data_IF_199163042511
#
_entry.id   IF_199163042511
#
_cell.length_a   1.000
_cell.length_b   1.000
_cell.length_c   1.000
_cell.angle_alpha   90.00
_cell.angle_beta   90.00
_cell.angle_gamma   90.00
#
_symmetry.space_group_name_H-M   'P 1'
#
loop_
_entity.id
_entity.type
_entity.pdbx_description
1 polymer ?
#
# COMPACT_ATOMS: atom_id res chain seq x y z
N UNK A 1 0.27 -18.17 -0.46
CA UNK A 1 1.52 -17.62 -1.36
C UNK A 1 1.89 -16.21 -0.35
N UNK A 2 3.16 -16.38 -0.22
CA UNK A 2 4.22 -15.22 0.33
C UNK A 2 4.01 -14.28 -0.43
N UNK A 3 4.22 -13.08 0.34
CA UNK A 3 4.21 -11.83 -0.32
C UNK A 3 5.39 -11.21 -0.91
N UNK A 4 6.00 -10.41 -1.92
CA UNK A 4 7.53 -10.38 -1.88
C UNK A 4 8.41 -9.27 -0.52
N UNK A 5 9.06 -9.73 0.02
CA UNK A 5 9.21 -8.93 1.04
C UNK A 5 9.67 -7.25 0.74
N UNK A 6 9.16 -6.48 1.17
CA UNK A 6 9.11 -4.83 1.14
C UNK A 6 11.12 -4.43 1.01
N UNK A 7 11.47 -5.62 1.74
CA UNK A 7 13.29 -4.84 2.09
C UNK A 7 14.29 -6.05 1.52
N UNK A 8 15.33 -5.22 0.64
CA UNK A 8 15.94 -6.78 0.30
C UNK A 8 16.60 -7.26 1.14
N UNK A 9 16.98 -6.66 2.10
CA UNK A 9 17.77 -7.39 3.01
C UNK A 9 17.20 -7.39 4.72
N UNK A 10 17.27 -8.45 5.59
CA UNK A 10 16.64 -8.08 6.85
C UNK A 10 18.07 -7.39 7.74
N UNK A 11 18.02 -6.31 8.44
CA UNK A 11 19.06 -5.70 9.19
C UNK A 11 19.30 -6.04 10.41
N UNK A 12 18.08 -7.57 10.75
CA UNK A 12 18.46 -7.48 12.36
C UNK A 12 17.95 -6.41 13.32
N UNK A 13 17.77 -5.47 13.10
CA UNK A 13 17.14 -4.42 14.05
C UNK A 13 15.66 -4.45 13.99
N UNK A 14 15.16 -4.61 15.38
CA UNK A 14 13.83 -4.11 15.38
C UNK A 14 13.65 -2.79 15.94
N UNK A 15 12.59 -2.10 16.00
CA UNK A 15 12.37 -1.37 15.87
C UNK A 15 10.73 -1.02 16.74
N UNK A 16 10.52 -1.64 17.96
CA UNK A 16 9.07 -1.84 18.67
C UNK A 16 8.34 -0.01 18.62
N UNK A 17 7.28 -0.06 17.76
CA UNK A 17 6.44 1.31 17.60
C UNK A 17 6.92 1.98 16.30
N UNK A 18 7.96 1.69 15.88
CA UNK A 18 7.87 2.56 14.31
C UNK A 18 6.95 2.30 13.43
N UNK A 19 6.32 3.01 12.99
CA UNK A 19 5.44 2.80 11.77
C UNK A 19 6.26 2.71 10.74
N UNK A 20 6.02 1.23 10.28
CA UNK A 20 6.71 0.79 9.33
C UNK A 20 5.56 0.80 7.39
N UNK A 21 4.55 0.91 7.97
CA UNK A 21 3.30 0.95 6.85
C UNK A 21 2.27 1.37 6.86
N UNK A 22 1.15 2.00 5.63
CA UNK A 22 0.07 2.51 6.20
C UNK A 22 -0.52 1.74 4.87
N UNK A 23 -2.17 1.29 5.28
CA UNK A 23 -2.85 0.90 3.82
C UNK A 23 -4.45 1.99 3.77
N UNK A 24 -4.53 2.25 2.74
CA UNK A 24 -5.47 3.67 2.44
C UNK A 24 -6.46 2.11 2.36
N UNK A 25 -7.80 2.17 2.94
CA UNK A 25 -9.00 1.69 2.47
C UNK A 25 -9.80 2.43 2.48
N UNK A 26 -10.56 2.51 1.02
CA UNK A 26 -11.28 3.33 0.16
C UNK A 26 -12.59 2.47 -0.30
N UNK A 27 -13.52 3.07 -1.31
CA UNK A 27 -14.53 1.76 -1.68
C UNK A 27 -13.84 2.27 -3.12
N UNK A 28 -13.30 3.30 -3.64
CA UNK A 28 -12.50 3.36 -4.68
C UNK A 28 -11.02 3.42 -5.20
N UNK A 29 -10.27 2.07 -4.88
CA UNK A 29 -8.85 2.42 -4.89
C UNK A 29 -8.62 2.89 -5.76
N UNK A 30 -8.84 2.50 -7.31
CA UNK A 30 -8.40 3.27 -8.71
C UNK A 30 -8.34 4.44 -8.58
N UNK A 31 -9.70 5.18 -7.94
CA UNK A 31 -9.51 6.90 -7.98
C UNK A 31 -8.89 7.13 -7.30
N UNK A 32 -8.71 6.56 -5.94
CA UNK A 32 -8.10 6.98 -4.83
C UNK A 32 -6.02 7.13 -5.57
N UNK A 33 -5.81 5.98 -6.18
CA UNK A 33 -4.61 6.02 -6.92
C UNK A 33 -4.25 7.03 -7.78
N UNK A 34 -5.37 7.40 -8.64
CA UNK A 34 -5.31 8.44 -9.77
C UNK A 34 -4.90 9.59 -8.88
N UNK A 35 -5.49 9.73 -8.33
CA UNK A 35 -5.49 11.05 -7.18
C UNK A 35 -3.89 11.32 -6.61
N UNK A 36 -3.59 10.32 -6.27
CA UNK A 36 -1.94 10.22 -5.61
C UNK A 36 -0.85 10.49 -6.83
N UNK A 37 -1.14 9.28 -7.50
CA UNK A 37 -0.36 9.58 -8.93
C UNK A 37 -0.50 11.14 -9.59
N UNK A 38 -1.53 11.95 -9.19
CA UNK A 38 -1.31 12.98 -10.03
C UNK A 38 -1.00 14.29 -8.90
N UNK A 39 -1.17 13.84 -7.61
CA UNK A 39 -0.66 14.72 -6.84
C UNK A 39 0.58 14.42 -6.36
N UNK A 40 0.82 13.18 -6.27
CA UNK A 40 2.29 13.32 -5.75
C UNK A 40 3.52 12.65 -6.43
N UNK A 41 2.85 12.28 -7.75
CA UNK A 41 3.80 11.48 -9.11
C UNK A 41 4.05 10.52 -8.39
N UNK A 42 3.08 9.56 -7.12
CA UNK A 42 3.55 8.32 -7.51
C UNK A 42 3.18 6.94 -8.02
N UNK A 43 4.03 6.01 -8.09
CA UNK A 43 3.69 4.77 -9.10
C UNK A 43 3.01 3.66 -8.28
N UNK A 44 1.73 3.31 -8.80
CA UNK A 44 1.00 2.14 -8.09
C UNK A 44 0.63 0.99 -9.27
N UNK A 45 1.30 0.00 -8.52
CA UNK A 45 1.09 -0.95 -9.10
C UNK A 45 -0.56 -1.67 -8.60
N UNK A 46 -1.28 -1.75 -9.43
CA UNK A 46 -3.19 -2.23 -8.92
C UNK A 46 -2.78 -3.79 -9.42
N UNK A 47 -3.41 -4.28 -8.30
CA UNK A 47 -3.72 -5.54 -8.52
C UNK A 47 -5.06 -6.03 -7.81
N UNK A 48 -5.78 -6.99 -7.95
CA UNK A 48 -7.58 -7.08 -7.75
C UNK A 48 -7.70 -6.93 -6.07
N UNK A 49 -7.14 -7.08 -5.14
CA UNK A 49 -7.71 -7.05 -4.12
C UNK A 49 -6.30 -5.89 -3.12
N UNK A 50 -5.28 -5.29 -3.76
CA UNK A 50 -4.31 -4.99 -3.22
C UNK A 50 -3.33 -4.20 -4.10
N UNK A 51 -3.23 -2.75 -4.33
CA UNK A 51 -2.41 -2.09 -4.71
C UNK A 51 -1.21 -1.67 -4.23
N UNK A 52 -0.24 -1.83 -4.55
CA UNK A 52 0.91 -1.41 -4.33
C UNK A 52 1.58 0.43 -4.50
N UNK A 53 1.92 1.33 -3.43
CA UNK A 53 2.35 2.49 -4.24
C UNK A 53 4.26 2.77 -3.62
N UNK A 54 4.18 2.99 -4.40
CA UNK A 54 5.64 3.42 -4.78
C UNK A 54 6.06 4.97 -4.75
N UNK A 55 7.20 5.64 -4.12
CA UNK A 55 7.80 7.18 -4.63
C UNK A 55 9.12 6.18 -4.74
N UNK A 56 9.73 6.52 -6.34
CA UNK A 56 10.67 6.33 -7.03
C UNK A 56 10.54 4.61 -6.97
N UNK A 57 11.70 4.15 -6.06
CA UNK A 57 12.18 2.87 -5.97
C UNK A 57 11.94 2.50 -4.67
N UNK A 58 11.37 3.14 -3.90
CA UNK A 58 10.65 2.81 -2.30
C UNK A 58 9.33 2.15 -2.28
N UNK A 59 8.80 1.72 -1.65
CA UNK A 59 7.16 0.69 -1.63
C UNK A 59 6.92 1.60 -0.39
N UNK A 60 6.01 2.48 -0.15
CA UNK A 60 5.87 3.39 0.69
C UNK A 60 4.43 2.93 1.39
N UNK A 61 2.99 2.32 1.07
CA UNK A 61 1.77 2.04 1.01
C UNK A 61 1.40 1.38 0.14
N UNK A 62 0.05 0.66 0.77
CA UNK A 62 -0.63 0.42 -0.28
C UNK A 62 -2.27 1.04 -0.24
N UNK A 63 -3.34 0.59 -1.18
CA UNK A 63 -4.69 1.31 -1.33
C UNK A 63 -4.87 -0.24 -1.69
N UNK A 64 -6.32 -0.52 -0.41
CA UNK A 64 -7.30 -2.00 -0.08
C UNK A 64 -8.84 -0.91 -0.63
N UNK A 65 -9.13 -2.00 -1.46
CA UNK A 65 -10.81 -2.07 -1.29
C UNK A 65 -11.01 -2.29 -0.07
N UNK A 66 -12.24 -0.94 0.36
CA UNK A 66 -12.75 -1.39 1.72
C UNK A 66 -13.62 -2.10 1.62
N UNK A 67 -13.76 -3.32 2.27
CA UNK A 67 -15.37 -4.04 1.84
C UNK A 67 -16.23 -3.85 2.85
N UNK A 68 -17.82 -3.10 2.41
CA UNK A 68 -18.83 -2.66 2.47
C UNK A 68 -18.57 -3.74 3.66
N UNK A 69 -19.04 -3.20 5.35
CA UNK A 69 -19.98 -3.99 6.41
C UNK A 69 -21.31 -4.55 5.78
N UNK A 70 -21.41 -5.33 5.06
CA UNK A 70 -22.74 -5.79 4.99
C UNK A 70 -22.98 -6.54 6.14
N UNK A 71 -23.69 -6.03 7.25
CA UNK A 71 -24.03 -6.49 8.19
C UNK A 71 -24.97 -7.94 8.48
N UNK A 72 -24.30 -8.50 8.71
CA UNK A 72 -25.32 -10.13 9.16
C UNK A 72 -26.64 -9.64 10.03
#
# INVERSE_FOLDING_TARGET
MAQTPITNQSTGKVYPGKFIWHDLLTSEPAKAGQFYEALFGWDIEYHPNYSLVRNGDKLIAGIVKAQSAEQQ
#
